data_IF_622004918381
#
_entry.id   IF_622004918381
#
_cell.length_a   1.000
_cell.length_b   1.000
_cell.length_c   1.000
_cell.angle_alpha   90.00
_cell.angle_beta   90.00
_cell.angle_gamma   90.00
#
_symmetry.space_group_name_H-M   'P 1'
#
loop_
_entity.id
_entity.type
_entity.pdbx_description
1 polymer ?
#
# COMPACT_ATOMS: atom_id res chain seq x y z
N UNK A 1 2.14 -29.77 9.94
CA UNK A 1 1.03 -28.98 8.91
C UNK A 1 0.45 -27.47 9.43
N UNK A 2 -0.08 -27.51 10.44
CA UNK A 2 -0.69 -26.34 11.19
C UNK A 2 0.16 -24.72 11.12
N UNK A 3 2.19 -24.91 11.81
CA UNK A 3 2.91 -23.74 11.66
C UNK A 3 2.83 -23.34 9.75
N UNK A 4 2.41 -24.41 8.93
CA UNK A 4 2.70 -23.26 7.55
C UNK A 4 1.55 -22.67 7.12
N UNK A 5 0.34 -22.77 7.87
CA UNK A 5 -0.94 -22.92 7.20
C UNK A 5 -0.76 -21.16 8.43
N UNK A 6 -0.20 -21.26 9.39
CA UNK A 6 -0.67 -20.45 10.07
C UNK A 6 0.56 -19.20 9.40
N UNK A 7 1.78 -19.07 8.66
CA UNK A 7 2.50 -18.65 8.45
C UNK A 7 2.16 -18.16 6.89
N UNK A 8 1.25 -18.85 6.63
CA UNK A 8 0.55 -18.24 5.11
C UNK A 8 -0.52 -17.53 5.29
N UNK A 9 -1.49 -17.55 6.14
CA UNK A 9 -2.09 -16.66 6.75
C UNK A 9 -1.85 -14.94 7.44
N UNK A 10 -1.20 -15.41 7.88
CA UNK A 10 -0.42 -14.18 7.99
C UNK A 10 0.39 -13.34 6.71
N UNK A 11 1.28 -14.33 5.87
CA UNK A 11 1.63 -13.74 4.88
C UNK A 11 0.65 -12.93 4.15
N UNK A 12 -0.46 -13.46 3.60
CA UNK A 12 -1.55 -13.01 2.99
C UNK A 12 -2.36 -11.78 3.89
N UNK A 13 -2.27 -11.81 4.38
CA UNK A 13 -3.06 -10.76 5.55
C UNK A 13 -2.08 -9.87 5.16
N UNK A 14 -0.99 -9.82 5.79
CA UNK A 14 -0.15 -8.60 5.30
C UNK A 14 0.55 -7.89 4.10
N UNK A 15 0.41 -9.01 2.95
CA UNK A 15 0.18 -8.61 1.71
C UNK A 15 -0.81 -7.84 1.53
N UNK A 16 -1.92 -8.20 1.64
CA UNK A 16 -3.27 -7.33 1.24
C UNK A 16 -3.43 -6.33 1.89
N UNK A 17 -3.07 -6.05 3.40
CA UNK A 17 -2.75 -4.64 3.89
C UNK A 17 -1.79 -3.47 3.75
N UNK A 18 -0.47 -4.25 2.66
CA UNK A 18 0.76 -3.91 2.22
C UNK A 18 0.20 -2.89 1.10
N UNK A 19 -0.32 -3.61 0.02
CA UNK A 19 -1.17 -3.71 -1.05
C UNK A 19 -2.11 -2.21 -1.06
N UNK A 20 -2.88 -2.74 0.10
CA UNK A 20 -3.88 -1.14 0.34
C UNK A 20 -3.27 -0.03 0.71
N UNK A 21 -2.17 -0.41 1.80
CA UNK A 21 -1.49 1.09 2.06
C UNK A 21 -0.59 1.59 1.02
N UNK A 22 -0.32 0.95 -0.32
CA UNK A 22 0.48 1.20 -1.08
C UNK A 22 -0.09 2.04 -2.14
N UNK A 23 -1.46 1.55 -2.57
CA UNK A 23 -2.42 1.99 -3.40
C UNK A 23 -2.98 3.50 -2.67
N UNK A 24 -2.79 3.33 -1.83
CA UNK A 24 -3.60 4.68 -0.67
C UNK A 24 -2.28 5.60 -0.69
N UNK A 25 -1.79 5.54 -0.13
CA UNK A 25 -0.42 6.32 -0.02
C UNK A 25 0.08 6.83 -1.39
N UNK A 26 0.16 6.01 -2.57
CA UNK A 26 0.50 6.35 -3.99
C UNK A 26 -0.34 7.31 -4.93
N UNK A 27 -1.74 7.07 -4.06
CA UNK A 27 -3.08 8.34 -4.42
C UNK A 27 -2.81 9.54 -4.03
N UNK A 28 -2.56 9.38 -2.27
CA UNK A 28 -2.25 10.49 -1.71
C UNK A 28 -1.10 11.18 -2.96
N UNK A 29 -0.04 10.71 -2.95
CA UNK A 29 0.75 11.83 -3.42
C UNK A 29 0.83 12.28 -4.77
N UNK A 30 -0.11 11.10 -5.32
CA UNK A 30 0.12 11.93 -6.96
C UNK A 30 -1.21 13.03 -6.81
N UNK A 31 -2.35 12.91 -5.46
CA UNK A 31 -3.64 14.06 -5.76
C UNK A 31 -2.68 15.34 -5.21
N UNK A 32 -1.71 15.06 -3.84
CA UNK A 32 -0.59 16.03 -3.40
C UNK A 32 0.14 17.20 -4.43
N UNK A 33 0.66 16.11 -5.46
CA UNK A 33 1.05 16.66 -6.36
C UNK A 33 0.74 17.05 -7.27
N UNK A 34 -0.29 16.66 -8.00
CA UNK A 34 -1.12 17.64 -8.91
C UNK A 34 -2.12 18.72 -8.46
N UNK A 35 -2.00 19.14 -6.92
CA UNK A 35 -2.67 20.26 -6.51
C UNK A 35 -1.58 21.11 -6.51
N UNK A 36 -0.68 20.79 -5.97
CA UNK A 36 0.59 21.92 -5.58
C UNK A 36 1.20 22.27 -6.84
N UNK A 37 1.05 21.69 -7.91
CA UNK A 37 1.39 22.16 -9.70
C UNK A 37 0.31 23.11 -9.95
N UNK A 38 -1.48 22.91 -9.38
CA UNK A 38 -2.25 23.87 -9.88
C UNK A 38 -1.68 25.26 -9.16
N UNK A 39 -1.90 24.76 -7.74
CA UNK A 39 -1.51 25.81 -6.74
C UNK A 39 -0.49 26.83 -7.57
N UNK A 40 0.60 26.18 -8.42
CA UNK A 40 1.43 27.05 -8.35
C UNK A 40 1.07 27.89 -9.79
N UNK A 41 0.70 27.28 -10.87
CA UNK A 41 -0.47 27.98 -12.01
C UNK A 41 -1.25 29.06 -11.82
N UNK A 42 -1.87 28.80 -10.29
CA UNK A 42 -2.98 29.66 -9.84
C UNK A 42 -1.79 30.98 -9.43
N UNK A 43 -1.22 30.83 -8.71
CA UNK A 43 -0.14 31.67 -8.15
C UNK A 43 0.63 32.50 -9.53
N UNK A 44 1.39 31.74 -10.28
CA UNK A 44 1.29 32.55 -11.77
C UNK A 44 0.34 33.50 -12.24
N UNK A 45 -0.54 32.63 -12.80
CA UNK A 45 -1.75 33.79 -13.26
C UNK A 45 -2.51 34.97 -12.85
N UNK A 46 -2.40 34.87 -11.69
CA UNK A 46 -2.95 35.96 -10.65
C UNK A 46 -1.47 37.23 -10.54
N UNK A 47 -0.60 36.56 -10.49
CA UNK A 47 0.58 37.14 -10.80
C UNK A 47 0.71 37.96 -11.60
N UNK A 48 0.80 37.51 -13.02
CA UNK A 48 0.44 38.68 -14.41
C UNK A 48 -0.72 39.43 -14.22
N UNK A 49 -2.10 38.64 -14.22
CA UNK A 49 -3.34 39.73 -14.01
C UNK A 49 -2.72 40.99 -13.02
N UNK A 50 -2.18 41.18 -12.30
CA UNK A 50 -1.67 42.10 -11.37
C UNK A 50 -0.66 43.09 -12.25
N UNK A 51 -0.11 42.68 -12.69
CA UNK A 51 1.25 43.39 -13.63
C UNK A 51 0.89 43.10 -15.30
N UNK A 52 -0.10 42.99 -15.80
CA UNK A 52 -1.11 43.69 -16.83
C UNK A 52 -1.67 45.11 -16.23
N UNK A 53 -2.25 45.10 -15.14
CA UNK A 53 -3.16 46.43 -14.36
C UNK A 53 -1.89 47.14 -14.15
N UNK A 54 -1.37 47.88 -15.18
CA UNK A 54 -0.63 49.62 -15.25
C UNK A 54 -1.00 50.51 -13.82
N UNK A 55 -0.89 50.18 -12.58
CA UNK A 55 -1.29 51.37 -11.96
C UNK A 55 -0.97 51.20 -10.09
N UNK A 56 -1.85 49.50 -10.14
CA UNK A 56 -1.27 49.57 -8.62
C UNK A 56 -0.08 48.82 -7.83
N UNK A 57 0.07 49.74 -6.99
CA UNK A 57 0.85 49.39 -6.17
C UNK A 57 0.52 48.20 -5.36
N UNK A 58 1.85 47.32 -4.43
CA UNK A 58 1.69 46.33 -3.96
C UNK A 58 0.34 46.02 -3.40
N UNK A 59 -0.37 45.57 -3.85
CA UNK A 59 -1.77 44.93 -3.42
C UNK A 59 -1.85 43.97 -2.86
N UNK A 60 -2.00 43.68 -1.33
CA UNK A 60 -1.74 42.47 -0.47
C UNK A 60 -3.25 41.35 -0.47
N UNK A 61 -3.49 41.36 -2.00
CA UNK A 61 -4.99 40.58 -2.72
C UNK A 61 -4.51 38.75 -2.81
N UNK A 62 -4.97 37.78 -2.59
CA UNK A 62 -4.99 36.32 -2.38
C UNK A 62 -4.31 35.54 -2.80
N UNK A 63 -3.05 35.84 -3.35
CA UNK A 63 -2.14 34.84 -3.43
C UNK A 63 -1.44 34.76 -2.20
N UNK A 64 -1.00 33.28 -1.84
CA UNK A 64 -0.72 32.45 -0.69
C UNK A 64 1.12 33.40 -0.50
N UNK A 65 1.25 33.97 0.55
CA UNK A 65 2.49 34.87 0.74
C UNK A 65 3.65 34.01 0.72
N UNK A 66 3.58 32.68 0.70
CA UNK A 66 4.33 31.75 1.08
C UNK A 66 5.45 31.30 -0.44
N UNK A 67 4.59 31.96 -1.36
CA UNK A 67 5.21 31.29 -2.76
C UNK A 67 6.05 31.84 -3.64
N UNK A 68 7.39 32.06 -3.51
CA UNK A 68 8.33 32.81 -4.25
C UNK A 68 8.21 32.80 -6.13
N UNK A 69 7.67 33.97 -6.39
CA UNK A 69 7.15 34.13 -7.90
C UNK A 69 7.62 35.27 -8.38
N UNK A 70 8.48 35.14 -9.59
CA UNK A 70 9.10 36.64 -9.97
C UNK A 70 8.69 36.98 -11.58
N UNK A 71 8.45 37.94 -12.27
CA UNK A 71 7.02 38.31 -13.11
C UNK A 71 8.20 39.59 -13.90
N UNK A 72 8.31 38.98 -14.92
CA UNK A 72 9.40 40.17 -15.78
C UNK A 72 7.92 40.47 -17.22
N UNK A 73 8.69 41.42 -17.51
CA UNK A 73 8.17 42.40 -19.06
C UNK A 73 9.51 42.16 -20.23
N UNK A 74 9.05 41.55 -21.61
CA UNK A 74 9.42 40.92 -22.08
C UNK A 74 9.87 42.30 -23.46
N UNK A 75 11.24 43.40 -23.35
CA UNK A 75 11.00 44.04 -23.96
C UNK A 75 11.34 44.12 -25.46
N UNK A 76 11.10 45.06 -26.32
CA UNK A 76 11.07 45.06 -27.92
C UNK A 76 12.59 44.69 -28.16
N UNK A 77 13.81 44.13 -27.45
CA UNK A 77 15.19 43.90 -27.87
C UNK A 77 15.52 42.60 -27.15
N UNK A 78 13.92 42.16 -26.46
CA UNK A 78 14.17 40.38 -26.00
C UNK A 78 14.69 40.94 -24.54
N UNK A 79 15.23 41.78 -23.80
CA UNK A 79 15.64 41.63 -22.43
C UNK A 79 14.27 41.65 -21.81
N UNK A 80 14.41 41.16 -20.52
CA UNK A 80 13.67 40.98 -19.40
C UNK A 80 13.78 41.99 -18.47
N UNK A 81 13.15 42.80 -18.35
CA UNK A 81 12.74 43.83 -17.27
C UNK A 81 12.05 43.42 -15.66
N UNK A 82 12.27 43.35 -14.66
CA UNK A 82 11.72 42.83 -13.41
C UNK A 82 10.44 44.08 -13.35
N UNK A 83 9.39 43.32 -13.33
CA UNK A 83 8.05 44.03 -13.09
C UNK A 83 7.78 43.72 -11.79
N UNK A 84 7.77 42.39 -11.23
CA UNK A 84 7.47 42.03 -9.72
C UNK A 84 8.46 41.08 -9.38
N UNK A 85 9.18 41.81 -8.66
CA UNK A 85 10.00 40.51 -7.72
C UNK A 85 9.53 40.46 -6.29
N UNK A 86 8.65 39.19 -6.41
CA UNK A 86 8.20 39.22 -4.37
C UNK A 86 9.44 38.74 -4.18
N UNK A 87 10.19 38.68 -3.40
CA UNK A 87 11.29 38.03 -2.51
C UNK A 87 11.58 37.03 -2.66
N UNK A 88 12.58 36.44 -2.74
CA UNK A 88 13.64 35.63 -2.60
C UNK A 88 13.53 34.44 -3.39
N UNK A 89 12.83 34.24 -4.49
CA UNK A 89 13.28 33.17 -5.85
C UNK A 89 14.70 33.97 -6.09
N UNK A 90 15.60 33.63 -5.70
CA UNK A 90 17.24 33.91 -6.22
C UNK A 90 17.61 32.78 -7.76
N UNK A 91 16.40 33.10 -8.33
CA UNK A 91 16.52 32.41 -9.70
C UNK A 91 17.51 32.99 -10.28
N UNK A 92 19.00 32.64 -10.78
CA UNK A 92 20.00 33.07 -11.28
C UNK A 92 19.58 33.80 -12.50
N UNK A 93 20.32 35.05 -13.14
CA UNK A 93 20.12 35.38 -13.86
C UNK A 93 20.21 34.89 -15.28
N UNK A 94 21.56 33.91 -15.20
CA UNK A 94 21.87 33.26 -16.58
C UNK A 94 20.41 32.02 -16.93
N UNK A 95 20.02 31.68 -15.85
CA UNK A 95 18.80 30.81 -15.83
C UNK A 95 17.28 31.31 -16.40
N UNK A 96 16.95 32.80 -15.88
CA UNK A 96 16.45 33.50 -16.18
C UNK A 96 16.72 33.80 -17.93
N UNK A 97 17.63 34.17 -18.53
CA UNK A 97 18.03 34.32 -19.98
C UNK A 97 17.39 33.16 -20.78
N UNK A 98 18.11 32.33 -20.44
CA UNK A 98 18.13 30.99 -20.90
C UNK A 98 16.16 30.36 -21.29
N UNK A 99 15.61 30.63 -19.82
CA UNK A 99 13.99 30.30 -20.00
C UNK A 99 13.56 31.61 -20.60
N UNK A 100 13.49 32.93 -20.89
CA UNK A 100 13.44 33.60 -21.52
C UNK A 100 13.47 33.16 -23.13
N UNK A 101 14.52 33.01 -23.51
CA UNK A 101 14.98 32.77 -24.78
C UNK A 101 14.37 31.43 -25.37
N UNK A 102 14.23 30.37 -24.33
CA UNK A 102 13.15 29.38 -24.84
C UNK A 102 11.71 29.61 -24.92
N UNK A 103 11.01 30.63 -24.14
CA UNK A 103 10.04 30.60 -24.58
C UNK A 103 9.67 32.27 -25.63
N UNK A 104 10.60 32.90 -26.28
CA UNK A 104 10.40 34.10 -27.27
C UNK A 104 9.36 33.39 -28.15
N UNK A 105 9.74 32.13 -28.59
CA UNK A 105 8.65 31.51 -29.83
C UNK A 105 7.53 31.07 -29.44
N UNK A 106 7.29 30.69 -28.34
CA UNK A 106 6.69 30.09 -28.34
C UNK A 106 5.06 30.79 -27.60
N UNK A 107 3.43 30.37 -28.37
CA UNK A 107 2.64 30.98 -27.70
C UNK A 107 2.15 31.28 -26.29
N UNK A 108 1.24 32.19 -25.92
CA UNK A 108 0.91 31.94 -24.45
C UNK A 108 0.45 31.13 -23.86
N UNK A 109 0.61 30.54 -22.86
CA UNK A 109 0.35 29.93 -21.96
C UNK A 109 1.22 29.06 -20.80
N UNK A 110 0.65 28.04 -20.52
CA UNK A 110 1.53 27.99 -19.20
C UNK A 110 2.54 26.57 -19.31
N UNK A 111 3.42 26.55 -18.74
CA UNK A 111 4.12 25.08 -18.69
C UNK A 111 5.03 24.49 -17.42
N UNK A 112 6.02 23.87 -17.86
CA UNK A 112 7.50 23.25 -17.60
C UNK A 112 8.39 23.56 -17.89
N UNK A 113 9.40 23.85 -17.56
CA UNK A 113 11.28 23.87 -18.04
C UNK A 113 11.56 23.10 -17.33
N UNK A 114 11.33 21.69 -17.23
CA UNK A 114 11.98 20.77 -16.53
C UNK A 114 13.60 20.83 -17.05
N UNK A 115 14.25 21.25 -18.22
CA UNK A 115 15.95 21.06 -17.76
C UNK A 115 16.32 22.36 -16.79
N UNK A 116 15.71 23.51 -16.72
CA UNK A 116 15.72 24.47 -15.79
C UNK A 116 15.52 24.49 -14.77
N UNK A 117 14.28 23.76 -13.93
CA UNK A 117 13.52 23.35 -12.68
C UNK A 117 12.76 24.69 -12.27
N UNK A 118 11.61 25.36 -13.50
CA UNK A 118 10.90 26.13 -13.20
C UNK A 118 9.55 25.94 -14.27
N UNK A 119 8.63 26.00 -13.38
CA UNK A 119 7.65 26.29 -13.86
C UNK A 119 7.15 27.83 -14.46
N UNK A 120 6.49 28.08 -15.59
CA UNK A 120 6.57 29.24 -16.02
C UNK A 120 5.16 29.26 -16.70
N UNK A 121 4.08 31.02 -17.07
CA UNK A 121 3.24 31.58 -17.35
C UNK A 121 3.38 32.46 -18.26
N UNK A 122 3.22 32.74 -19.79
CA UNK A 122 3.22 33.79 -20.67
C UNK A 122 1.71 34.79 -21.11
N UNK A 123 2.15 35.54 -20.97
CA UNK A 123 1.11 36.22 -21.45
C UNK A 123 1.12 37.36 -21.97
N UNK A 124 0.59 37.69 -23.04
CA UNK A 124 0.70 38.62 -23.61
C UNK A 124 -0.57 40.39 -23.64
N UNK A 125 -0.69 41.26 -22.85
CA UNK A 125 -0.99 42.11 -22.62
C UNK A 125 -0.82 43.56 -22.65
N UNK A 126 -1.76 44.18 -24.24
CA UNK A 126 -1.31 45.69 -24.38
C UNK A 126 -0.48 45.29 -25.32
N UNK A 127 0.02 44.49 -26.23
CA UNK A 127 1.29 44.10 -26.57
C UNK A 127 2.58 43.92 -26.51
N UNK A 128 2.85 43.91 -25.19
CA UNK A 128 3.63 43.98 -24.32
C UNK A 128 3.56 42.41 -23.44
N UNK A 129 4.54 41.66 -23.86
CA UNK A 129 4.72 39.88 -23.35
C UNK A 129 4.80 40.01 -21.64
N UNK A 130 4.71 39.41 -21.09
CA UNK A 130 4.90 38.96 -19.69
C UNK A 130 5.32 37.59 -19.57
N UNK A 131 6.20 37.57 -18.56
CA UNK A 131 6.67 35.88 -18.06
C UNK A 131 6.63 35.58 -16.66
N UNK A 132 5.68 35.14 -16.13
CA UNK A 132 6.07 34.98 -14.62
C UNK A 132 6.72 33.63 -14.53
N UNK A 133 7.47 33.27 -13.46
CA UNK A 133 8.39 32.19 -13.15
C UNK A 133 7.69 31.77 -11.41
N UNK A 134 8.30 30.47 -11.48
CA UNK A 134 8.15 29.72 -9.67
C UNK A 134 9.30 28.75 -10.34
N UNK A 135 10.03 28.42 -8.91
CA UNK A 135 10.75 27.14 -9.11
C UNK A 135 10.08 26.30 -8.98
N UNK A 136 10.53 24.92 -9.31
CA UNK A 136 10.08 23.46 -9.09
C UNK A 136 9.65 23.04 -7.67
N UNK A 137 10.77 23.73 -7.08
CA UNK A 137 10.97 23.06 -5.20
C UNK A 137 9.74 23.56 -4.60
N UNK A 138 8.59 24.65 -5.33
CA UNK A 138 7.55 25.20 -4.62
C UNK A 138 6.26 24.52 -4.68
N UNK A 139 6.61 23.53 -5.48
CA UNK A 139 5.72 21.71 -5.46
C UNK A 139 5.98 20.34 -5.04
N UNK A 140 7.78 20.73 -4.28
CA UNK A 140 8.31 20.11 -4.17
C UNK A 140 8.07 19.14 -2.49
N UNK A 141 6.93 19.73 -1.92
CA UNK A 141 5.69 19.31 -0.96
C UNK A 141 5.32 17.60 -0.47
N UNK A 142 5.54 17.28 -2.25
CA UNK A 142 5.17 15.66 -1.84
C UNK A 142 6.16 14.52 -1.66
N UNK A 143 7.35 15.31 -1.42
CA UNK A 143 8.43 14.30 -1.45
C UNK A 143 8.95 13.89 0.31
N UNK A 144 8.15 15.39 1.40
CA UNK A 144 7.97 15.49 2.63
C UNK A 144 7.02 14.32 3.18
N UNK A 145 5.85 14.63 2.63
CA UNK A 145 4.61 13.76 2.20
C UNK A 145 4.89 12.07 2.30
N UNK A 146 5.53 12.03 1.43
CA UNK A 146 6.04 10.79 0.96
C UNK A 146 6.86 10.05 2.35
N UNK A 147 7.96 10.80 2.40
CA UNK A 147 8.75 9.91 3.80
C UNK A 147 7.86 10.04 4.85
N UNK A 148 6.83 10.77 5.44
CA UNK A 148 6.12 10.62 6.11
C UNK A 148 5.54 9.37 6.31
N UNK A 149 4.34 9.45 4.99
CA UNK A 149 3.94 8.26 5.18
C UNK A 149 4.54 6.46 4.73
N UNK A 150 5.55 7.16 4.14
CA UNK A 150 6.41 5.86 4.49
C UNK A 150 6.33 5.02 5.72
N UNK A 151 6.89 6.30 6.70
CA UNK A 151 7.13 6.06 7.99
C UNK A 151 5.71 5.48 8.64
N UNK A 152 4.94 5.98 8.52
CA UNK A 152 3.70 5.87 9.16
C UNK A 152 3.39 4.75 8.80
N UNK A 153 3.31 4.48 7.65
CA UNK A 153 2.91 2.78 6.35
C UNK A 153 3.84 1.71 7.30
N UNK A 154 5.21 1.80 7.32
CA UNK A 154 6.23 1.27 7.95
C UNK A 154 5.73 0.81 9.67
N UNK A 155 5.27 1.70 10.49
CA UNK A 155 4.49 1.82 11.91
C UNK A 155 3.01 1.21 12.25
N UNK A 156 2.42 1.18 11.00
CA UNK A 156 0.99 0.47 10.60
C UNK A 156 1.50 -1.02 10.33
N UNK A 157 2.41 -1.14 9.61
CA UNK A 157 2.59 -2.60 8.90
C UNK A 157 3.04 -3.76 9.89
N UNK A 158 3.95 -2.70 10.79
CA UNK A 158 4.94 -3.53 12.11
C UNK A 158 3.38 -3.65 13.22
N UNK A 159 2.78 -2.68 13.28
CA UNK A 159 1.54 -2.81 14.24
C UNK A 159 0.22 -4.11 14.13
N UNK A 160 0.44 -4.09 12.55
CA UNK A 160 -0.39 -5.21 11.85
C UNK A 160 -0.31 -6.73 12.27
N UNK A 161 1.20 -6.74 11.80
CA UNK A 161 1.94 -7.92 11.90
C UNK A 161 2.05 -8.49 13.65
N UNK A 162 2.06 -7.69 14.27
CA UNK A 162 2.02 -7.94 15.60
C UNK A 162 0.54 -8.49 16.18
N UNK A 163 -0.40 -7.91 15.88
CA UNK A 163 -1.92 -7.87 16.05
C UNK A 163 -2.09 -9.39 15.37
N UNK A 164 -1.97 -9.55 14.15
CA UNK A 164 -1.65 -10.41 12.89
C UNK A 164 -1.29 -11.91 13.49
N UNK A 165 0.10 -11.89 14.28
CA UNK A 165 0.59 -12.99 14.98
C UNK A 165 -0.42 -13.21 16.46
N UNK A 166 -0.73 -12.44 16.86
CA UNK A 166 -1.50 -12.45 18.14
C UNK A 166 -2.87 -13.72 17.91
N UNK A 167 -3.90 -13.02 16.65
CA UNK A 167 -4.93 -12.95 16.28
C UNK A 167 -4.85 -15.03 15.78
N UNK A 168 -3.95 -14.67 15.12
CA UNK A 168 -3.58 -16.41 14.62
C UNK A 168 -3.57 -17.38 15.09
N UNK A 169 -2.83 -16.94 16.35
CA UNK A 169 -2.62 -18.10 17.86
C UNK A 169 -4.27 -18.14 18.11
N UNK A 170 -4.77 -17.13 18.73
CA UNK A 170 -5.88 -17.58 19.44
C UNK A 170 -7.13 -17.69 18.49
N UNK A 171 -7.36 -17.73 17.20
CA UNK A 171 -8.11 -18.61 15.90
C UNK A 171 -7.86 -19.80 15.85
N UNK A 172 -6.64 -20.15 15.58
CA UNK A 172 -6.06 -21.31 14.84
C UNK A 172 -6.30 -22.36 16.47
N UNK A 173 -6.49 -21.85 17.78
CA UNK A 173 -6.31 -22.43 19.29
C UNK A 173 -7.67 -23.92 19.13
N UNK A 174 -8.72 -23.39 18.77
CA UNK A 174 -9.96 -24.55 18.82
C UNK A 174 -9.88 -25.47 17.53
N UNK A 175 -9.17 -25.36 16.16
CA UNK A 175 -9.04 -25.86 15.46
C UNK A 175 -7.70 -27.24 15.73
N UNK A 176 -6.89 -26.46 16.30
CA UNK A 176 -5.69 -27.90 17.15
C UNK A 176 -5.86 -28.42 18.05
N UNK A 177 -7.20 -27.93 19.04
CA UNK A 177 -7.86 -28.77 19.47
C UNK A 177 -8.82 -30.14 19.52
N UNK A 178 -9.51 -29.30 18.18
CA UNK A 178 -10.46 -30.44 17.55
C UNK A 178 -9.71 -31.41 16.91
N UNK A 179 -8.59 -31.54 16.32
CA UNK A 179 -7.65 -32.34 15.44
C UNK A 179 -7.21 -33.50 16.54
N UNK A 180 -6.40 -32.40 17.65
CA UNK A 180 -5.61 -33.93 18.42
C UNK A 180 -6.65 -34.42 19.21
N UNK A 181 -7.95 -33.99 19.48
CA UNK A 181 -9.34 -34.87 20.43
C UNK A 181 -9.78 -36.30 18.83
N UNK A 182 -9.89 -35.78 17.91
CA UNK A 182 -9.76 -36.58 16.59
C UNK A 182 -8.89 -37.48 16.09
N UNK A 183 -7.81 -36.99 16.39
CA UNK A 183 -6.68 -38.32 16.55
C UNK A 183 -6.31 -38.87 17.63
N UNK A 184 -6.98 -38.51 18.62
CA UNK A 184 -6.47 -39.36 19.95
C UNK A 184 -7.85 -40.49 19.98
N UNK A 185 -9.29 -39.83 19.27
CA UNK A 185 -10.53 -41.02 19.37
C UNK A 185 -10.04 -41.83 18.57
N UNK A 186 -9.85 -41.79 17.19
CA UNK A 186 -9.55 -42.76 16.25
C UNK A 186 -8.10 -43.95 16.80
N UNK A 187 -7.23 -43.28 17.48
CA UNK A 187 -6.03 -43.96 17.73
C UNK A 187 -6.74 -45.11 19.12
N UNK A 188 -7.54 -44.41 20.39
CA UNK A 188 -8.27 -45.17 21.03
C UNK A 188 -9.12 -46.17 20.70
N UNK A 189 -9.83 -46.09 19.68
CA UNK A 189 -11.09 -46.73 18.89
C UNK A 189 -10.24 -48.03 18.23
N UNK A 190 -9.01 -47.55 17.54
CA UNK A 190 -8.21 -48.44 16.72
C UNK A 190 -7.96 -48.93 18.27
N UNK A 191 -7.36 -49.07 19.19
CA UNK A 191 -6.96 -49.87 20.25
C UNK A 191 -7.93 -50.59 20.65
N UNK A 192 -8.87 -50.09 20.60
CA UNK A 192 -10.36 -50.79 21.59
C UNK A 192 -11.05 -51.64 20.92
N UNK A 193 -10.82 -51.92 19.19
CA UNK A 193 -10.89 -53.03 18.20
C UNK A 193 -10.17 -53.99 17.93
N UNK A 194 -8.85 -53.37 18.21
CA UNK A 194 -7.86 -54.36 18.12
C UNK A 194 -8.09 -55.35 19.00
N UNK A 195 -8.70 -55.42 20.23
CA UNK A 195 -8.44 -56.14 21.56
C UNK A 195 -9.37 -57.45 20.95
N UNK A 196 -10.53 -57.29 20.64
CA UNK A 196 -11.67 -58.48 20.45
C UNK A 196 -11.43 -59.19 19.05
N UNK A 197 -11.44 -58.73 18.26
CA UNK A 197 -10.72 -58.54 16.77
C UNK A 197 -9.59 -59.88 17.09
N UNK A 198 -8.77 -59.32 17.90
CA UNK A 198 -7.14 -60.36 18.25
C UNK A 198 -7.87 -61.50 18.83
N UNK A 199 -9.12 -61.62 19.41
CA UNK A 199 -9.86 -62.90 20.61
C UNK A 199 -10.10 -64.00 19.41
N UNK A 200 -10.88 -62.89 18.80
CA UNK A 200 -12.12 -63.36 17.71
C UNK A 200 -11.11 -64.47 16.59
N UNK A 201 -10.18 -64.03 15.97
CA UNK A 201 -9.22 -64.31 15.15
C UNK A 201 -8.17 -65.65 15.61
N UNK A 202 -8.18 -65.69 16.95
CA UNK A 202 -7.42 -66.82 17.75
C UNK A 202 -8.34 -67.99 18.10
N UNK A 203 -9.91 -67.42 18.77
CA UNK A 203 -10.72 -68.03 18.98
C UNK A 203 -11.26 -69.17 17.32
N UNK A 204 -11.60 -68.25 16.16
CA UNK A 204 -11.59 -68.77 14.69
C UNK A 204 -10.30 -69.96 14.16
N UNK A 205 -9.41 -69.62 14.04
CA UNK A 205 -8.20 -70.30 14.41
C UNK A 205 -8.05 -71.46 15.23
N UNK A 206 -8.75 -71.42 16.31
CA UNK A 206 -8.61 -73.16 16.81
C UNK A 206 -9.67 -73.69 16.63
N UNK A 207 -10.38 -73.48 15.76
CA UNK A 207 -12.19 -74.03 15.48
C UNK A 207 -11.29 -74.50 14.16
N UNK A 208 -10.94 -73.44 13.06
CA UNK A 208 -10.25 -74.51 12.16
C UNK A 208 -9.19 -75.41 12.14
N UNK A 209 -8.30 -75.31 12.98
CA UNK A 209 -7.74 -76.35 13.61
C UNK A 209 -8.12 -78.12 13.89
N UNK A 210 -8.88 -77.82 14.11
CA UNK A 210 -10.00 -79.01 14.75
C UNK A 210 -11.40 -79.43 14.07
N UNK A 211 -11.39 -79.52 12.61
CA UNK A 211 -12.46 -79.59 12.42
C UNK A 211 -13.53 -80.93 12.59
N UNK A 212 -13.11 -81.83 13.15
CA UNK A 212 -13.20 -83.15 13.30
C UNK A 212 -13.98 -83.05 14.71
N UNK A 213 -14.17 -82.23 15.27
CA UNK A 213 -14.90 -82.24 17.00
C UNK A 213 -16.17 -81.50 16.75
N UNK A 214 -16.69 -82.22 17.83
CA UNK A 214 -18.24 -81.89 17.70
C UNK A 214 -18.48 -79.84 17.98
N UNK A 215 -19.73 -79.67 17.50
CA UNK A 215 -19.99 -78.22 17.64
C UNK A 215 -19.65 -78.13 19.47
N UNK A 216 -20.69 -78.94 19.75
CA UNK A 216 -20.85 -79.27 21.68
C UNK A 216 -19.37 -78.98 22.21
N UNK A 217 -18.59 -79.88 21.68
CA UNK A 217 -17.03 -79.52 22.23
C UNK A 217 -16.61 -78.51 22.32
N UNK A 218 -16.59 -77.77 21.11
CA UNK A 218 -16.04 -76.11 20.98
C UNK A 218 -17.36 -75.08 21.09
N UNK A 219 -18.09 -75.09 22.65
CA UNK A 219 -19.07 -74.21 22.21
C UNK A 219 -18.44 -72.90 23.37
N UNK A 220 -17.89 -73.26 24.02
CA UNK A 220 -16.86 -72.40 24.57
C UNK A 220 -15.86 -71.25 23.58
N UNK A 221 -15.66 -71.29 22.93
CA UNK A 221 -14.40 -70.85 21.65
C UNK A 221 -15.62 -69.95 20.42
N UNK A 222 -17.01 -70.78 20.34
CA UNK A 222 -17.98 -70.24 19.53
C UNK A 222 -18.46 -69.08 20.67
N UNK A 223 -19.04 -69.57 21.86
CA UNK A 223 -19.33 -68.45 23.05
C UNK A 223 -18.95 -67.15 23.01
N UNK A 224 -17.39 -67.55 22.76
CA UNK A 224 -16.19 -66.27 23.21
C UNK A 224 -16.53 -65.45 22.22
N UNK A 225 -16.09 -65.86 20.72
CA UNK A 225 -16.29 -65.12 19.41
C UNK A 225 -17.45 -64.18 19.52
N UNK A 226 -18.58 -64.97 19.90
CA UNK A 226 -19.76 -64.18 19.35
C UNK A 226 -19.96 -62.76 20.87
N UNK A 227 -19.90 -63.14 22.47
CA UNK A 227 -19.78 -62.20 23.03
C UNK A 227 -18.41 -61.10 22.46
N UNK A 228 -17.30 -61.38 22.14
CA UNK A 228 -16.56 -60.44 21.98
C UNK A 228 -17.05 -59.39 20.63
N UNK A 229 -17.58 -60.23 19.83
CA UNK A 229 -18.44 -59.56 18.86
C UNK A 229 -20.06 -58.71 18.88
N UNK A 230 -20.62 -58.99 20.06
CA UNK A 230 -21.20 -58.09 20.44
C UNK A 230 -20.65 -56.87 21.48
N UNK A 231 -19.57 -56.96 22.04
CA UNK A 231 -19.02 -56.07 22.66
C UNK A 231 -18.30 -54.64 21.38
N UNK A 232 -18.50 -54.93 19.92
CA UNK A 232 -17.75 -54.00 19.05
C UNK A 232 -18.59 -53.06 19.02
#
# INVERSE_FOLDING_TARGET
MLKKLRVKFIALNMATVAVVLAVVFTAICVIDYQQSVARVHETLDAALAHAGDAGGGPSSGGSDPAMPVAVFSVEADGSLAAVQTRTTASIADDVLAQAAAALADQPDGSGSLDGLGLFYEKRTVGGAAYLAFADMSAASGWQTLAVTLAGVGAAALAAFFVISMFFSRWALAPVDRAWRQQRRFVADASHDLKTPLTVILANTSILLEHPERSIASQSQWIESTQHEAQQM
#
